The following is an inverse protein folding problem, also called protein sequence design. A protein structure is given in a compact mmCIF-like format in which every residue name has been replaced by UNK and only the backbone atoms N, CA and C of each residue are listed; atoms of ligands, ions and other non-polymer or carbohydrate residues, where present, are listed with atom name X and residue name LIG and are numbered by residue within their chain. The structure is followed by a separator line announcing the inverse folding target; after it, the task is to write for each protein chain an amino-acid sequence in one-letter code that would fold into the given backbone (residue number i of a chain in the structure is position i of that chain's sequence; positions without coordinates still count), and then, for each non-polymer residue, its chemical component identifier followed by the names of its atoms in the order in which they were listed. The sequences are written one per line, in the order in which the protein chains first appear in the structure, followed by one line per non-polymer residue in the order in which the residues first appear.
data_IF_348994635441
#
_entry.id   IF_348994635441
#
_cell.length_a   1.000
_cell.length_b   1.000
_cell.length_c   1.000
_cell.angle_alpha   90.00
_cell.angle_beta   90.00
_cell.angle_gamma   90.00
#
_symmetry.space_group_name_H-M   'P 1'
#
loop_
_entity.id
_entity.type
_entity.pdbx_description
1 polymer ?
#
# COMPACT_ATOMS: atom_id res chain seq x y z
N UNK A 1 12.58 -9.16 -18.87
CA UNK A 1 11.61 -8.00 -17.86
C UNK A 1 10.60 -6.77 -18.47
N UNK A 2 9.62 -6.96 -18.72
CA UNK A 2 9.10 -6.08 -18.80
C UNK A 2 8.20 -5.55 -17.34
N UNK A 3 8.53 -4.70 -16.93
CA UNK A 3 8.03 -4.00 -15.33
C UNK A 3 6.59 -3.80 -15.79
N UNK A 4 5.57 -4.12 -15.09
CA UNK A 4 3.84 -3.61 -15.63
C UNK A 4 3.90 -2.35 -15.13
N UNK A 5 4.16 -2.13 -13.62
CA UNK A 5 4.44 -0.84 -13.17
C UNK A 5 5.33 -0.82 -11.93
N UNK A 6 5.70 0.42 -12.03
CA UNK A 6 6.99 0.98 -10.60
C UNK A 6 6.15 1.24 -9.43
N UNK A 7 4.75 1.31 -9.26
CA UNK A 7 3.69 2.09 -8.30
C UNK A 7 2.72 1.16 -8.70
N UNK A 8 1.96 0.22 -7.39
CA UNK A 8 1.58 -0.50 -6.71
C UNK A 8 0.71 0.75 -5.64
N UNK A 9 -0.82 0.94 -5.96
CA UNK A 9 -1.10 1.18 -5.21
C UNK A 9 -2.07 0.52 -4.42
N UNK A 10 -2.34 -0.17 -3.53
CA UNK A 10 -2.82 -1.61 -2.75
C UNK A 10 -3.81 -1.06 -1.96
N UNK A 11 -4.77 -1.68 -1.70
CA UNK A 11 -6.03 -1.64 -0.92
C UNK A 11 -5.48 -2.12 0.53
N UNK A 12 -6.36 -2.31 1.82
CA UNK A 12 -6.02 -2.57 2.83
C UNK A 12 -5.58 -3.98 3.30
N UNK A 13 -4.80 -4.63 3.78
CA UNK A 13 -4.14 -5.89 4.12
C UNK A 13 -4.34 -6.65 3.25
N UNK A 14 -4.14 -6.03 2.08
CA UNK A 14 -3.22 -7.09 0.83
C UNK A 14 -2.26 -7.82 1.17
N UNK A 15 -1.62 -7.59 2.15
CA UNK A 15 0.45 -8.18 1.96
C UNK A 15 1.10 -6.98 1.89
N UNK A 16 1.11 -5.68 1.62
CA UNK A 16 2.46 -4.82 1.61
C UNK A 16 3.21 -5.31 2.33
N UNK A 17 2.98 -5.02 2.96
CA UNK A 17 4.16 -5.03 3.87
C UNK A 17 4.92 -6.45 4.28
N UNK A 18 4.72 -7.36 4.69
CA UNK A 18 4.93 -8.52 4.40
C UNK A 18 5.78 -8.94 2.72
N UNK A 19 6.10 -8.21 1.83
CA UNK A 19 6.27 -8.51 0.64
C UNK A 19 7.45 -7.83 0.49
N UNK A 20 7.56 -6.56 0.79
CA UNK A 20 8.48 -5.51 0.90
C UNK A 20 9.63 -6.05 1.76
N UNK A 21 9.63 -6.89 2.76
CA UNK A 21 10.20 -7.35 3.32
C UNK A 21 11.25 -8.39 3.41
N UNK A 22 10.18 -9.22 2.36
CA UNK A 22 11.33 -10.81 1.75
C UNK A 22 11.59 -10.07 0.52
N UNK A 23 11.40 -9.26 -0.28
CA UNK A 23 11.62 -9.34 -1.44
C UNK A 23 12.26 -7.28 -1.68
N UNK A 24 13.94 -7.50 -1.91
CA UNK A 24 14.44 -5.69 -1.95
C UNK A 24 13.81 -5.24 -2.66
N UNK A 25 13.26 -5.58 -3.95
CA UNK A 25 13.03 -4.82 -5.00
C UNK A 25 11.70 -3.97 -4.60
N UNK A 26 11.43 -4.08 -3.44
CA UNK A 26 9.79 -3.00 -3.21
C UNK A 26 10.27 -2.70 -1.76
N UNK A 27 9.50 -1.54 -1.80
CA UNK A 27 9.46 -0.33 -0.90
C UNK A 27 8.06 -0.31 -0.67
N UNK A 28 7.56 -0.37 0.95
CA UNK A 28 6.41 -0.03 1.52
C UNK A 28 6.44 1.60 1.84
N UNK A 29 6.22 2.31 1.01
CA UNK A 29 6.13 4.05 1.28
C UNK A 29 5.35 4.48 2.52
N UNK A 30 4.09 3.35 2.67
CA UNK A 30 3.51 3.77 3.95
C UNK A 30 3.76 3.36 5.10
N UNK A 31 4.47 2.64 5.23
CA UNK A 31 5.22 2.10 6.63
C UNK A 31 6.65 3.11 6.65
N UNK A 32 7.52 3.45 5.27
CA UNK A 32 8.11 4.78 5.25
C UNK A 32 7.55 5.74 6.36
N UNK A 33 6.63 6.36 5.61
CA UNK A 33 5.38 7.66 6.16
C UNK A 33 5.42 7.32 7.71
N UNK A 34 4.98 6.56 8.04
CA UNK A 34 4.48 6.16 9.35
C UNK A 34 5.77 6.28 10.28
N UNK A 35 6.71 5.64 9.89
CA UNK A 35 7.66 5.45 10.75
C UNK A 35 8.30 6.77 11.16
N UNK A 36 8.70 7.67 9.51
CA UNK A 36 8.99 9.04 10.07
C UNK A 36 8.41 10.05 10.73
N UNK A 37 6.85 10.23 10.48
CA UNK A 37 5.90 10.87 10.86
C UNK A 37 5.75 10.66 12.21
N UNK A 38 5.79 9.49 12.64
CA UNK A 38 5.92 9.39 14.24
C UNK A 38 7.14 8.84 14.84
N UNK A 39 8.28 9.39 14.35
CA UNK A 39 8.94 8.76 14.82
C UNK A 39 9.90 7.27 15.89
N UNK A 40 9.23 6.38 14.80
CA UNK A 40 9.52 5.19 15.25
C UNK A 40 10.37 4.41 14.97
N UNK A 41 11.31 3.95 16.00
CA UNK A 41 12.52 3.16 15.50
C UNK A 41 11.99 1.92 15.22
N UNK A 42 13.58 1.72 14.07
CA UNK A 42 13.31 0.26 13.60
C UNK A 42 13.79 -1.02 14.49
N UNK A 43 14.01 -0.84 15.63
CA UNK A 43 13.43 -1.47 16.73
C UNK A 43 12.53 -2.24 17.61
N UNK A 44 11.30 -1.37 16.78
CA UNK A 44 9.96 -1.58 17.17
C UNK A 44 9.02 -2.65 16.37
N UNK A 45 8.69 -3.72 17.54
CA UNK A 45 8.58 -4.99 16.51
C UNK A 45 7.11 -4.52 15.73
N UNK A 46 7.46 -5.74 14.82
CA UNK A 46 6.24 -5.38 13.75
C UNK A 46 4.85 -5.27 13.98
N UNK A 47 4.80 -6.39 15.03
CA UNK A 47 3.65 -6.67 15.99
C UNK A 47 2.90 -5.15 16.43
N UNK A 48 3.80 -5.23 17.28
CA UNK A 48 3.51 -3.36 17.89
C UNK A 48 3.23 -2.25 16.62
N UNK A 49 4.33 -2.41 15.56
CA UNK A 49 4.02 -1.18 14.92
C UNK A 49 2.23 -1.44 13.97
N UNK A 50 1.87 -2.50 14.18
CA UNK A 50 0.52 -2.88 13.44
C UNK A 50 -0.54 -2.83 14.31
N UNK A 51 -0.37 -2.90 15.50
CA UNK A 51 -1.12 -3.03 16.41
C UNK A 51 -1.68 -1.68 17.58
N UNK A 52 -0.59 -0.29 16.70
CA UNK A 52 -0.73 0.95 17.13
C UNK A 52 -1.20 1.54 15.72
N UNK A 53 -1.71 0.54 14.73
CA UNK A 53 -2.41 1.75 13.85
C UNK A 53 -3.62 2.52 14.00
N UNK A 54 -3.48 3.81 13.64
CA UNK A 54 -4.25 4.66 14.44
C UNK A 54 -4.48 5.44 15.76
N UNK A 55 -3.09 4.77 16.37
CA UNK A 55 -3.04 5.03 17.45
C UNK A 55 -1.27 5.05 17.94
N UNK A 56 -0.68 5.78 16.89
CA UNK A 56 1.14 5.92 16.86
C UNK A 56 1.22 7.13 17.90
N UNK A 57 0.63 7.81 18.38
CA UNK A 57 0.86 8.76 19.59
C UNK A 57 1.41 10.19 18.29
N UNK A 58 1.95 11.19 19.09
CA UNK A 58 2.00 12.31 18.79
C UNK A 58 3.07 12.52 17.38
N UNK A 59 2.58 13.40 16.34
CA UNK A 59 3.43 13.49 14.97
C UNK A 59 4.76 14.28 15.28
N UNK A 60 5.82 13.64 15.08
CA UNK A 60 7.38 14.13 15.50
C UNK A 60 7.48 15.07 14.31
N UNK A 61 7.10 14.56 13.13
CA UNK A 61 7.58 15.04 11.96
C UNK A 61 6.65 15.52 10.70
N UNK A 62 6.22 16.86 11.06
CA UNK A 62 5.37 17.52 10.19
C UNK A 62 5.21 17.33 8.85
N UNK A 63 6.82 17.19 8.16
CA UNK A 63 6.82 17.19 7.05
C UNK A 63 7.14 15.54 6.03
N UNK A 64 6.39 14.91 6.69
CA UNK A 64 6.22 13.41 6.50
C UNK A 64 5.75 13.34 4.71
N UNK A 65 4.92 13.90 4.83
CA UNK A 65 4.37 14.11 2.91
C UNK A 65 5.75 14.22 2.08
N UNK A 66 6.90 15.71 2.49
CA UNK A 66 7.29 16.01 1.26
C UNK A 66 8.67 14.85 1.29
N UNK A 67 8.66 13.97 3.06
CA UNK A 67 9.56 13.43 3.13
C UNK A 67 9.26 11.95 1.94
N UNK A 68 8.67 11.64 2.02
CA UNK A 68 7.55 10.73 0.92
C UNK A 68 7.62 11.04 -0.54
N UNK A 69 7.03 12.17 -0.49
CA UNK A 69 7.42 12.44 -2.14
C UNK A 69 8.62 12.42 -2.47
N UNK A 70 9.82 12.74 -1.62
CA UNK A 70 10.83 12.87 -2.25
C UNK A 70 11.75 11.47 -2.60
N UNK A 71 11.05 10.53 -1.44
CA UNK A 71 11.29 8.97 -2.30
C UNK A 71 10.67 8.54 -3.19
N UNK A 72 9.39 8.41 -3.15
CA UNK A 72 8.88 9.03 -4.36
C UNK A 72 9.54 8.97 -5.95
N UNK A 73 9.32 10.31 -5.68
CA UNK A 73 10.35 11.26 -6.94
C UNK A 73 11.83 10.21 -7.25
N UNK A 74 12.54 9.77 -6.84
CA UNK A 74 13.68 9.63 -6.65
C UNK A 74 13.93 8.05 -7.00
N UNK A 75 12.92 7.41 -6.84
CA UNK A 75 12.99 6.13 -7.45
C UNK A 75 12.16 6.09 -8.31
N UNK A 76 11.37 6.76 -9.10
CA UNK A 76 10.70 6.89 -10.53
C UNK A 76 11.90 7.34 -11.25
N UNK A 77 12.96 8.57 -10.91
CA UNK A 77 14.32 8.98 -11.65
C UNK A 77 14.90 7.41 -11.93
N UNK A 78 14.86 6.68 -10.66
CA UNK A 78 16.12 5.57 -10.92
C UNK A 78 15.42 4.20 -11.54
N UNK A 79 14.01 4.81 -11.87
CA UNK A 79 13.40 3.43 -13.11
C UNK A 79 14.18 4.04 -14.08
N UNK A 80 13.86 4.99 -15.23
CA UNK A 80 14.38 5.42 -16.33
C UNK A 80 16.16 4.61 -16.22
N UNK A 81 16.49 4.40 -15.20
CA UNK A 81 17.99 3.55 -15.13
C UNK A 81 18.26 2.39 -14.91
N UNK A 82 16.72 1.82 -14.67
CA UNK A 82 16.27 0.26 -14.63
C UNK A 82 16.84 -0.26 -13.03
N UNK A 83 17.04 0.88 -12.13
CA UNK A 83 18.00 0.46 -11.17
C UNK A 83 16.63 1.01 -9.87
N UNK A 84 15.74 1.30 -10.01
CA UNK A 84 14.39 1.75 -9.27
C UNK A 84 14.05 0.37 -8.62
N UNK A 85 13.59 1.11 -7.36
CA UNK A 85 12.74 -0.12 -6.91
C UNK A 85 10.87 -0.13 -6.94
N UNK A 86 10.10 -0.92 -6.91
CA UNK A 86 8.89 -1.04 -7.08
C UNK A 86 8.09 -0.27 -5.57
N UNK A 87 7.35 0.67 -5.33
CA UNK A 87 6.86 1.31 -4.29
C UNK A 87 5.51 0.99 -4.45
N UNK A 88 5.43 0.74 -3.13
CA UNK A 88 3.89 -0.04 -2.56
C UNK A 88 3.29 1.39 -1.84
N UNK A 89 2.10 1.89 -2.27
CA UNK A 89 1.53 2.40 -1.35
C UNK A 89 -0.09 2.22 -0.99
N UNK A 90 -0.52 2.75 -0.09
CA UNK A 90 -2.21 3.10 0.19
C UNK A 90 -2.97 3.80 -0.78
N UNK A 91 -4.09 4.19 -0.51
CA UNK A 91 -4.84 5.21 -1.27
C UNK A 91 -4.51 6.70 -0.57
N UNK A 92 -3.61 7.52 -0.83
CA UNK A 92 -3.62 8.95 -0.60
C UNK A 92 -3.52 9.79 -1.56
N UNK A 93 -4.02 10.44 -0.97
CA UNK A 93 -4.70 11.49 -2.50
C UNK A 93 -4.01 12.34 -2.62
N UNK A 94 -3.14 12.86 -1.89
CA UNK A 94 -2.14 13.84 -2.52
C UNK A 94 -1.14 13.39 -3.44
N UNK A 95 -1.08 12.32 -3.04
CA UNK A 95 0.52 11.44 -3.88
C UNK A 95 -0.50 10.53 -4.86
N UNK A 96 -1.36 9.93 -4.80
CA UNK A 96 -1.79 9.95 -6.29
C UNK A 96 -2.21 11.32 -7.45
N UNK A 97 -2.76 12.03 -6.59
CA UNK A 97 -2.77 13.72 -7.18
C UNK A 97 -1.52 14.08 -8.17
N UNK A 98 -0.27 13.53 -7.48
CA UNK A 98 1.18 13.84 -8.01
C UNK A 98 1.43 12.84 -9.12
N UNK A 99 0.94 11.74 -8.64
CA UNK A 99 1.16 10.18 -9.41
C UNK A 99 0.22 10.87 -10.96
N UNK A 100 -1.29 11.52 -10.98
CA UNK A 100 -1.88 11.37 -12.00
C UNK A 100 -1.47 12.88 -12.97
N UNK A 101 -1.27 14.09 -12.14
CA UNK A 101 -1.05 15.46 -12.93
C UNK A 101 -0.16 15.27 -13.65
N UNK A 102 1.20 14.10 -13.28
CA UNK A 102 2.74 13.83 -14.04
C UNK A 102 2.64 12.85 -14.65
N UNK A 103 0.96 11.87 -14.94
CA UNK A 103 0.76 10.79 -15.86
C UNK A 103 1.80 9.73 -15.63
N UNK A 104 1.95 9.37 -14.55
CA UNK A 104 2.81 8.51 -13.90
C UNK A 104 1.88 7.12 -13.83
N UNK A 105 2.40 6.06 -14.58
CA UNK A 105 1.69 4.91 -14.82
C UNK A 105 1.57 4.32 -13.63
N UNK A 106 0.48 3.56 -12.93
CA UNK A 106 0.63 2.58 -11.66
C UNK A 106 -0.38 1.55 -11.50
N UNK A 107 -0.24 0.32 -10.86
CA UNK A 107 -1.22 -0.56 -10.89
C UNK A 107 -1.59 -0.45 -9.44
N UNK A 108 -3.02 -0.73 -9.83
CA UNK A 108 -4.09 -0.72 -8.47
C UNK A 108 -4.39 -2.13 -7.96
N UNK A 109 -4.12 -2.70 -7.35
CA UNK A 109 -4.45 -3.60 -6.52
C UNK A 109 -5.42 -3.73 -5.12
N UNK A 110 -6.94 -4.37 -5.18
CA UNK A 110 -7.62 -4.22 -4.26
C UNK A 110 -8.29 -5.55 -3.68
N UNK A 111 -9.02 -6.02 -2.92
CA UNK A 111 -10.06 -6.91 -2.63
C UNK A 111 -11.29 -6.92 -3.36
N UNK A 112 -11.53 -8.18 -3.93
CA UNK A 112 -13.00 -8.58 -4.37
C UNK A 112 -14.23 -8.10 -3.24
N UNK A 113 -15.08 -7.98 -3.86
CA UNK A 113 -16.09 -7.19 -2.84
C UNK A 113 -16.79 -8.62 -1.56
N UNK A 114 -16.52 -9.90 -1.83
CA UNK A 114 -17.02 -10.81 -0.85
C UNK A 114 -16.25 -11.50 0.06
N UNK A 115 -14.49 -10.83 -0.21
CA UNK A 115 -13.50 -11.40 0.77
C UNK A 115 -13.76 -10.09 2.37
N UNK A 116 -14.85 -9.57 2.18
CA UNK A 116 -14.72 -8.38 3.58
C UNK A 116 -14.46 -9.32 4.83
N UNK A 117 -14.54 -10.76 4.97
CA UNK A 117 -14.71 -11.47 6.18
C UNK A 117 -13.22 -12.06 6.45
N UNK A 118 -12.83 -12.58 4.99
CA UNK A 118 -11.59 -12.55 5.23
C UNK A 118 -10.46 -11.36 5.66
N UNK A 119 -10.80 -10.61 5.19
CA UNK A 119 -10.07 -9.08 5.39
C UNK A 119 -9.94 -8.59 6.77
N UNK A 120 -11.14 -9.03 7.34
CA UNK A 120 -11.15 -8.67 9.29
C UNK A 120 -10.30 -9.80 9.78
N UNK A 121 -10.03 -10.88 9.22
CA UNK A 121 -9.60 -12.10 9.98
C UNK A 121 -7.46 -12.19 10.12
N UNK A 122 -7.47 -11.43 8.34
CA UNK A 122 -5.99 -11.04 8.37
C UNK A 122 -5.59 -9.95 9.15
N UNK A 123 -6.63 -8.99 9.57
CA UNK A 123 -6.35 -7.54 10.25
C UNK A 123 -6.22 -7.99 11.90
N UNK A 124 -7.04 -8.69 12.05
CA UNK A 124 -7.09 -9.78 13.32
C UNK A 124 -5.69 -10.45 13.80
N UNK A 125 -5.23 -10.89 12.65
CA UNK A 125 -4.50 -12.40 13.28
C UNK A 125 -2.92 -11.16 13.31
N UNK A 126 -2.89 -10.09 12.78
CA UNK A 126 -1.73 -8.44 12.45
C UNK A 126 -2.39 -8.11 14.01
N UNK A 127 -2.81 -8.59 14.61
CA UNK A 127 -3.17 -8.14 16.15
C UNK A 127 -3.56 -6.35 15.82
N UNK A 128 -4.01 -6.16 14.90
CA UNK A 128 -4.78 -4.56 14.51
C UNK A 128 -5.76 -4.18 15.40
N UNK A 129 -5.91 -3.05 16.08
CA UNK A 129 -7.28 -3.00 17.00
C UNK A 129 -8.23 -2.49 16.27
N UNK A 130 -9.43 -3.09 17.27
CA UNK A 130 -10.94 -2.87 16.30
C UNK A 130 -11.26 -1.48 15.63
N UNK A 131 -10.32 -0.29 16.13
CA UNK A 131 -11.51 1.06 15.78
C UNK A 131 -10.57 0.78 14.04
N UNK A 132 -9.62 0.25 13.90
CA UNK A 132 -8.99 -0.02 12.64
C UNK A 132 -9.44 -0.55 11.64
N UNK A 133 -9.84 -1.84 12.33
CA UNK A 133 -10.53 -2.92 11.62
C UNK A 133 -12.10 -2.32 10.99
N UNK A 134 -12.50 -1.82 11.91
CA UNK A 134 -14.36 -1.29 11.51
C UNK A 134 -14.30 -0.01 10.82
N UNK A 135 -12.58 0.95 10.38
CA UNK A 135 -12.61 1.27 9.83
C UNK A 135 -12.10 1.56 8.58
N UNK A 136 -11.68 0.02 8.36
CA UNK A 136 -11.00 -0.73 6.38
C UNK A 136 -12.63 -1.72 6.09
N UNK A 137 -13.50 -2.19 7.25
CA UNK A 137 -14.14 -3.03 7.18
C UNK A 137 -15.65 -3.07 7.48
N UNK A 138 -15.99 -2.20 7.76
CA UNK A 138 -17.66 -1.63 7.75
C UNK A 138 -18.29 -1.69 6.60
N UNK A 139 -19.27 -2.39 6.42
CA UNK A 139 -20.12 -3.16 5.20
C UNK A 139 -19.88 -1.60 4.64
N UNK A 140 -20.15 -0.64 4.63
CA UNK A 140 -20.63 0.56 3.86
C UNK A 140 -19.66 0.88 3.56
N UNK A 141 -18.20 1.40 4.00
CA UNK A 141 -16.93 1.64 3.55
C UNK A 141 -16.84 0.95 3.03
N UNK A 142 -16.68 -0.52 2.87
CA UNK A 142 -15.73 -1.95 2.43
C UNK A 142 -16.41 -1.73 0.55
N UNK A 143 -18.34 -1.71 0.66
CA UNK A 143 -19.35 -1.59 -0.44
C UNK A 143 -18.08 -0.29 -1.46
N UNK A 144 -18.24 0.68 -0.62
CA UNK A 144 -17.86 1.87 -0.84
C UNK A 144 -16.53 1.97 -1.71
N UNK A 145 -15.75 1.76 -1.13
CA UNK A 145 -13.82 1.55 -1.50
C UNK A 145 -14.02 0.09 -2.25
N UNK A 146 -15.06 -1.10 -2.67
CA UNK A 146 -14.78 -1.59 -3.76
C UNK A 146 -15.69 -0.75 -5.44
N UNK A 147 -16.51 -0.24 -5.14
CA UNK A 147 -16.92 0.35 -6.21
C UNK A 147 -16.34 1.32 -6.74
N UNK A 148 -15.62 2.39 -5.51
CA UNK A 148 -14.37 3.51 -6.33
C UNK A 148 -13.49 3.03 -6.88
N UNK A 149 -13.05 1.86 -6.51
CA UNK A 149 -11.67 1.02 -7.30
C UNK A 149 -12.37 0.41 -8.24
N UNK A 150 -13.47 -0.20 -8.19
CA UNK A 150 -13.78 -0.86 -9.18
C UNK A 150 -14.12 -0.60 -10.49
N UNK A 151 -14.95 1.10 -10.36
CA UNK A 151 -15.11 2.11 -10.85
C UNK A 151 -13.92 2.89 -12.22
N UNK A 152 -12.68 2.78 -11.19
CA UNK A 152 -11.57 3.95 -11.34
C UNK A 152 -11.09 3.53 -12.33
N UNK A 153 -10.88 4.71 -13.52
CA UNK A 153 -10.25 4.75 -14.60
C UNK A 153 -8.69 5.13 -14.89
N UNK A 154 -8.37 5.99 -13.84
CA UNK A 154 -7.21 6.40 -13.92
C UNK A 154 -5.82 4.85 -13.65
N UNK A 155 -6.04 4.14 -12.60
CA UNK A 155 -4.72 2.78 -13.25
C UNK A 155 -4.88 2.53 -13.98
N UNK A 156 -3.67 2.24 -14.65
CA UNK A 156 -2.77 1.92 -16.69
C UNK A 156 -3.91 0.34 -15.97
N UNK A 157 -2.91 -0.17 -14.81
CA UNK A 157 -3.79 -1.86 -14.41
C UNK A 157 -4.44 -2.07 -13.19
N UNK A 158 -5.46 -2.68 -13.20
CA UNK A 158 -6.21 -3.01 -12.01
C UNK A 158 -6.10 -4.82 -11.64
N UNK A 159 -6.34 -5.10 -10.43
CA UNK A 159 -6.04 -6.47 -9.83
C UNK A 159 -7.13 -6.67 -9.03
N UNK A 160 -7.98 -7.40 -9.29
CA UNK A 160 -9.13 -7.37 -8.17
C UNK A 160 -8.19 -8.74 -7.71
N UNK A 161 -8.06 -8.60 -6.19
CA UNK A 161 -7.42 -10.24 -5.70
C UNK A 161 -8.67 -10.76 -5.25
N UNK A 162 -8.55 -12.40 -5.45
CA UNK A 162 -9.37 -13.10 -5.41
C UNK A 162 -8.77 -13.55 -3.87
N UNK A 163 -10.31 -14.42 -3.40
CA UNK A 163 -9.70 -14.36 -1.73
C UNK A 163 -8.96 -16.02 -1.65
N UNK A 164 -8.00 -15.80 -0.59
CA UNK A 164 -6.91 -16.43 -0.52
C UNK A 164 -5.97 -16.04 -0.82
N UNK A 165 -5.94 -14.91 -2.20
CA UNK A 165 -4.44 -14.20 -2.45
C UNK A 165 -3.93 -13.03 -1.53
N UNK A 166 -3.08 -13.04 -1.83
CA UNK A 166 -1.89 -11.74 -1.60
C UNK A 166 -1.36 -11.29 -2.24
N UNK A 167 -0.51 -9.86 -2.14
CA UNK A 167 0.02 -9.14 -3.86
C UNK A 167 1.48 -9.89 -3.48
N UNK A 168 1.78 -10.57 -2.85
CA UNK A 168 2.86 -11.74 -3.49
C UNK A 168 2.34 -12.67 -4.35
N UNK A 169 1.20 -13.29 -4.72
CA UNK A 169 0.68 -14.33 -4.96
C UNK A 169 0.56 -13.77 -6.42
N UNK A 170 0.39 -12.64 -7.00
CA UNK A 170 0.19 -11.98 -8.36
C UNK A 170 1.09 -11.27 -8.64
N UNK A 171 2.10 -11.56 -7.61
CA UNK A 171 3.44 -9.99 -8.37
C UNK A 171 4.58 -10.59 -9.53
N UNK A 172 4.39 -12.13 -9.62
CA UNK A 172 5.22 -12.79 -10.50
C UNK A 172 4.42 -12.44 -12.15
N UNK A 173 2.82 -12.59 -12.13
CA UNK A 173 2.39 -12.21 -13.14
C UNK A 173 2.26 -10.46 -13.45
N UNK A 174 3.07 -9.55 -12.49
CA UNK A 174 3.32 -8.24 -13.03
C UNK A 174 4.56 -8.33 -13.37
N UNK A 175 5.65 -9.13 -13.64
CA UNK A 175 6.92 -8.74 -13.95
C UNK A 175 6.88 -10.13 -14.60
N UNK A 176 6.83 -9.87 -15.98
CA UNK A 176 7.05 -10.98 -16.94
C UNK A 176 8.28 -11.30 -17.06
N UNK A 177 8.88 -12.80 -16.71
CA UNK A 177 10.04 -12.70 -17.46
C UNK A 177 10.52 -12.15 -18.51
#
# INVERSE_FOLDING_TARGET
MKKLCSIIVCGPAVGKTYLSKKDSRFIDLDSIKAKYKYGISDEVSDEDFEKNKSNRGEIVNHDSFDYVLNILKREIQLKEEETGKIILLSYNKDLLNYINNNNIEYCLVYPKLESRIEYIQRMKQRNNNEKFIEAMTNENSWKRFYIENSNDTKPKYKIELKEGQYLSDIINQLFIE
#
